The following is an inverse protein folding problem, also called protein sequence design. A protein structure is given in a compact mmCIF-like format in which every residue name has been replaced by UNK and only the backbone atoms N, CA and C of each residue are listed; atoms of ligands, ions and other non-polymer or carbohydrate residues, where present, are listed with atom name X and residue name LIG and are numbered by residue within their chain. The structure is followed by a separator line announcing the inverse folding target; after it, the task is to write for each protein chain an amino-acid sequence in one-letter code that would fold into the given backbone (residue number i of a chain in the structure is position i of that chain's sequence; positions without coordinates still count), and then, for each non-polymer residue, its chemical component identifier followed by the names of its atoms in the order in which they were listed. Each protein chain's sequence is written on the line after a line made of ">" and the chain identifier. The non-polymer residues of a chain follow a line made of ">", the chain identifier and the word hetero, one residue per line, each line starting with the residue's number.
data_IF_629888456258
#
_entry.id   IF_629888456258
#
_cell.length_a   1.000
_cell.length_b   1.000
_cell.length_c   1.000
_cell.angle_alpha   90.00
_cell.angle_beta   90.00
_cell.angle_gamma   90.00
#
_symmetry.space_group_name_H-M   'P 1'
#
loop_
_entity.id
_entity.type
_entity.pdbx_description
1 polymer ?
#
# COMPACT_ATOMS: atom_id res chain seq x y z
N UNK A 1 -24.52 21.09 11.44
CA UNK A 1 -25.66 20.60 10.96
C UNK A 1 -25.33 18.74 10.47
N UNK A 2 -25.65 18.08 11.27
CA UNK A 2 -24.92 16.84 10.85
C UNK A 2 -26.15 16.09 10.17
N UNK A 3 -24.82 15.52 8.98
CA UNK A 3 -25.46 15.08 7.72
C UNK A 3 -25.39 13.65 8.56
N UNK A 4 -26.45 12.76 8.61
CA UNK A 4 -27.08 11.51 8.06
C UNK A 4 -26.63 11.34 7.02
N UNK A 5 -25.17 10.52 6.44
CA UNK A 5 -25.27 10.36 5.35
C UNK A 5 -25.09 8.30 5.40
N UNK A 6 -26.10 7.72 4.81
CA UNK A 6 -26.00 6.23 4.42
C UNK A 6 -25.15 5.04 5.32
N UNK A 7 -25.32 4.87 6.01
CA UNK A 7 -24.36 3.40 6.69
C UNK A 7 -24.85 1.84 5.73
N UNK A 8 -25.09 2.46 4.27
CA UNK A 8 -25.61 1.46 3.61
C UNK A 8 -24.75 1.08 2.34
N UNK A 9 -22.91 1.90 2.39
CA UNK A 9 -22.02 1.42 1.30
C UNK A 9 -21.04 0.66 1.64
N UNK A 10 -20.68 0.65 3.38
CA UNK A 10 -19.51 -0.18 3.51
C UNK A 10 -19.35 -1.93 4.15
N UNK A 11 -20.89 -2.81 3.65
CA UNK A 11 -21.11 -3.93 3.45
C UNK A 11 -20.63 -4.37 1.94
N UNK A 12 -20.35 -3.82 1.33
CA UNK A 12 -19.98 -3.39 -0.27
C UNK A 12 -18.55 -3.52 -0.79
N UNK A 13 -18.21 -2.92 0.80
CA UNK A 13 -16.51 -2.57 0.08
C UNK A 13 -15.26 -3.76 0.02
N UNK A 14 -15.75 -4.83 0.60
CA UNK A 14 -14.88 -6.14 0.49
C UNK A 14 -15.55 -7.20 -0.14
N UNK A 15 -17.24 -7.15 -1.01
CA UNK A 15 -17.55 -8.17 -1.45
C UNK A 15 -18.63 -8.93 -0.25
N UNK A 16 -18.09 -8.41 0.93
CA UNK A 16 -19.09 -8.64 2.26
C UNK A 16 -20.89 -8.86 1.86
N UNK A 17 -21.48 -9.13 0.67
CA UNK A 17 -22.82 -9.15 0.56
C UNK A 17 -23.32 -10.36 1.65
N UNK A 18 -23.35 -10.35 2.95
CA UNK A 18 -23.89 -11.66 3.37
C UNK A 18 -24.43 -10.94 5.10
N UNK A 19 -22.86 -11.14 5.35
CA UNK A 19 -22.92 -11.06 6.86
C UNK A 19 -23.09 -9.70 7.88
N UNK A 20 -24.00 -9.43 9.06
CA UNK A 20 -24.30 -8.31 9.85
C UNK A 20 -22.76 -7.73 10.22
N UNK A 21 -22.33 -6.42 9.67
CA UNK A 21 -20.79 -5.23 9.98
C UNK A 21 -20.05 -6.00 10.16
N UNK A 22 -19.18 -6.46 9.18
CA UNK A 22 -17.41 -6.50 9.42
C UNK A 22 -16.61 -5.59 10.34
N UNK A 23 -16.41 -6.04 11.91
CA UNK A 23 -15.61 -5.70 12.79
C UNK A 23 -14.98 -4.11 12.36
N UNK A 24 -14.65 -3.12 12.57
CA UNK A 24 -13.41 -2.26 12.01
C UNK A 24 -12.94 -2.39 13.13
N UNK A 25 -11.51 -2.56 13.28
CA UNK A 25 -10.51 -2.33 14.38
C UNK A 25 -9.47 -1.57 14.45
N UNK A 26 -8.89 -0.84 15.07
CA UNK A 26 -7.60 0.52 15.03
C UNK A 26 -6.62 0.00 16.11
N UNK A 27 -5.40 -0.54 15.01
CA UNK A 27 -4.37 -1.00 16.01
C UNK A 27 -3.29 0.38 15.78
N UNK A 28 -2.70 0.49 17.23
CA UNK A 28 -2.13 1.72 16.86
C UNK A 28 -0.44 1.36 17.47
N UNK A 29 0.23 1.57 15.98
CA UNK A 29 1.90 0.84 16.32
C UNK A 29 2.43 2.21 16.82
N UNK A 30 2.50 3.18 17.07
CA UNK A 30 3.89 4.28 17.70
C UNK A 30 4.71 4.85 16.65
N UNK A 31 5.34 5.55 17.11
CA UNK A 31 6.72 6.55 16.70
C UNK A 31 7.13 5.84 15.65
N UNK A 32 6.61 5.78 14.44
CA UNK A 32 7.03 4.76 13.59
C UNK A 32 6.59 5.36 12.20
N UNK A 33 7.38 6.02 11.05
CA UNK A 33 7.01 6.71 10.09
C UNK A 33 7.59 5.21 9.24
N UNK A 34 6.00 4.55 8.37
CA UNK A 34 5.83 3.45 7.75
C UNK A 34 6.51 4.00 6.44
N UNK A 35 6.71 3.44 5.00
CA UNK A 35 6.76 3.09 3.79
C UNK A 35 6.50 2.12 3.51
N UNK A 36 6.19 0.86 3.40
CA UNK A 36 5.82 -0.22 3.12
C UNK A 36 5.26 -1.35 3.95
N UNK A 37 4.18 -1.99 3.29
CA UNK A 37 3.66 -3.14 4.35
C UNK A 37 3.91 -4.69 3.11
N UNK A 38 3.96 -5.71 3.75
CA UNK A 38 3.91 -7.27 3.76
C UNK A 38 2.49 -7.09 2.61
N UNK A 39 2.10 -8.56 1.39
CA UNK A 39 1.72 -8.49 1.17
C UNK A 39 -0.12 -9.24 2.53
N UNK A 40 -0.19 -9.80 3.22
CA UNK A 40 -0.48 -10.01 4.55
C UNK A 40 -0.73 -9.04 5.63
N UNK A 41 0.22 -7.52 5.13
CA UNK A 41 0.20 -7.20 6.19
C UNK A 41 0.50 -6.73 7.98
N UNK A 42 1.38 -8.20 8.16
CA UNK A 42 1.98 -9.45 8.84
C UNK A 42 3.42 -8.19 9.34
N UNK A 43 3.53 -7.89 8.27
CA UNK A 43 4.99 -6.80 8.37
C UNK A 43 5.30 -5.39 7.77
N UNK A 44 5.41 -4.56 8.57
CA UNK A 44 5.74 -3.20 8.18
C UNK A 44 6.88 -2.77 8.28
N UNK A 45 7.71 -1.80 6.90
CA UNK A 45 8.70 -1.48 7.04
C UNK A 45 8.81 0.14 7.63
N UNK A 46 9.79 0.69 7.43
CA UNK A 46 9.98 1.65 7.72
C UNK A 46 10.92 2.85 8.32
N UNK A 47 10.76 3.52 8.97
CA UNK A 47 11.50 4.37 9.81
C UNK A 47 11.37 4.54 11.18
N UNK A 48 12.31 4.43 12.21
CA UNK A 48 12.12 4.41 13.57
C UNK A 48 13.11 5.68 13.92
N UNK A 49 12.16 6.48 14.45
CA UNK A 49 13.42 7.91 14.56
C UNK A 49 13.84 8.03 12.99
N UNK A 50 15.66 7.73 13.11
CA UNK A 50 16.84 7.66 11.72
C UNK A 50 17.09 6.61 11.71
N UNK A 51 16.47 5.25 11.73
CA UNK A 51 16.81 3.88 11.87
C UNK A 51 15.74 3.42 10.98
N UNK A 52 16.37 2.21 10.02
CA UNK A 52 15.63 1.66 9.02
C UNK A 52 15.44 0.22 9.62
N UNK A 53 14.13 0.46 10.20
CA UNK A 53 13.35 -0.91 10.98
C UNK A 53 12.14 -1.59 10.33
N UNK A 54 11.94 -2.60 10.47
CA UNK A 54 10.79 -3.66 10.78
C UNK A 54 9.92 -3.71 11.53
N UNK A 55 8.82 -3.99 11.59
CA UNK A 55 7.51 -4.31 12.76
C UNK A 55 6.72 -5.16 12.66
N UNK A 56 6.25 -5.69 13.62
CA UNK A 56 5.01 -7.17 13.45
C UNK A 56 4.33 -7.01 14.91
N UNK A 57 3.47 -7.24 14.95
CA UNK A 57 2.13 -6.92 16.09
C UNK A 57 3.41 -8.82 16.98
N UNK A 58 3.73 -10.02 16.64
CA UNK A 58 4.45 -10.73 17.54
C UNK A 58 5.43 -10.26 17.84
N UNK A 59 6.88 -9.68 17.33
CA UNK A 59 7.96 -9.19 17.41
C UNK A 59 8.20 -8.12 17.68
N UNK A 60 7.51 -6.80 17.65
CA UNK A 60 7.71 -5.85 17.78
C UNK A 60 8.50 -4.87 17.24
N UNK A 61 8.99 -4.18 17.21
CA UNK A 61 10.55 -3.56 16.23
C UNK A 61 11.46 -4.01 16.43
N UNK A 62 12.24 -4.00 15.14
CA UNK A 62 13.77 -4.74 14.93
C UNK A 62 14.45 -3.81 14.29
N UNK A 63 15.31 -3.13 15.10
CA UNK A 63 16.42 -2.14 13.94
C UNK A 63 17.26 -2.87 13.44
N UNK A 64 17.22 -2.50 11.87
CA UNK A 64 18.00 -3.15 10.86
C UNK A 64 19.25 -2.15 10.26
N UNK A 65 18.92 -1.07 10.62
CA UNK A 65 20.17 -0.19 9.73
C UNK A 65 20.10 0.79 11.13
N UNK A 66 21.26 1.59 11.44
CA UNK A 66 21.41 2.33 12.30
C UNK A 66 21.76 3.96 11.59
N UNK A 67 21.44 4.92 11.30
CA UNK A 67 22.24 6.30 10.90
C UNK A 67 21.22 7.29 10.79
N UNK A 68 21.86 8.75 11.54
CA UNK A 68 21.40 9.97 11.78
C UNK A 68 21.15 10.77 10.73
N UNK A 69 21.40 10.56 9.50
CA UNK A 69 21.20 10.82 8.22
C UNK A 69 20.57 10.17 6.69
N UNK A 70 19.54 9.14 7.31
CA UNK A 70 19.23 8.39 5.85
C UNK A 70 18.26 9.27 5.61
N UNK A 71 17.98 9.14 4.29
CA UNK A 71 17.13 9.92 3.66
C UNK A 71 16.98 9.03 2.08
N UNK A 72 15.53 8.35 2.44
CA UNK A 72 14.84 7.22 1.73
C UNK A 72 14.14 6.22 2.00
N UNK A 73 13.42 5.92 0.74
CA UNK A 73 11.83 5.13 1.29
C UNK A 73 12.74 3.48 1.46
N UNK A 74 11.62 2.66 2.32
CA UNK A 74 12.23 1.85 2.73
C UNK A 74 11.04 0.46 1.89
N UNK A 75 11.60 -0.63 1.39
CA UNK A 75 10.73 -1.59 0.97
C UNK A 75 10.86 -3.09 1.77
N UNK A 76 9.47 -3.81 1.50
CA UNK A 76 9.65 -5.14 2.19
C UNK A 76 9.21 -5.92 1.49
N UNK A 77 9.47 -7.38 1.32
CA UNK A 77 9.01 -8.64 0.56
C UNK A 77 7.59 -8.82 1.59
N UNK A 78 7.16 -9.88 0.54
CA UNK A 78 6.03 -10.37 0.93
C UNK A 78 5.97 -11.06 2.43
N UNK A 79 6.93 -12.01 2.36
CA UNK A 79 7.59 -12.36 3.52
C UNK A 79 8.14 -12.05 5.09
N UNK A 80 8.55 -10.59 4.43
CA UNK A 80 9.36 -10.02 5.61
C UNK A 80 10.47 -10.16 5.76
N UNK A 81 10.92 -11.22 5.28
CA UNK A 81 12.10 -11.40 5.27
C UNK A 81 13.65 -10.51 4.78
N UNK A 82 12.85 -10.03 3.78
CA UNK A 82 13.99 -8.44 2.99
C UNK A 82 13.01 -7.54 3.11
N UNK A 83 14.55 -6.46 3.38
CA UNK A 83 14.25 -5.12 3.25
C UNK A 83 14.94 -4.42 3.03
N UNK A 84 14.75 -3.52 1.82
CA UNK A 84 15.62 -2.17 1.03
C UNK A 84 15.37 -1.05 1.11
N UNK A 85 16.67 -0.37 0.99
CA UNK A 85 16.76 1.00 1.88
C UNK A 85 17.69 1.70 1.14
N UNK A 86 18.44 2.39 0.88
CA UNK A 86 19.24 3.49 0.79
C UNK A 86 20.36 3.34 2.44
N UNK A 87 21.43 2.94 2.27
CA UNK A 87 22.80 2.79 2.85
C UNK A 87 23.58 3.21 2.69
N UNK A 88 24.58 3.13 3.64
CA UNK A 88 26.17 3.70 3.45
C UNK A 88 26.49 3.02 3.63
N UNK A 89 27.81 2.52 2.46
CA UNK A 89 28.98 1.66 1.92
C UNK A 89 30.50 2.09 3.02
N UNK A 90 31.51 1.53 2.80
CA UNK A 90 32.67 1.49 3.97
C UNK A 90 33.16 3.25 3.38
N UNK A 91 32.90 3.22 2.17
CA UNK A 91 33.49 4.85 1.94
C UNK A 91 32.39 6.01 2.42
N UNK A 92 31.32 5.86 2.89
CA UNK A 92 30.68 6.66 2.99
C UNK A 92 29.54 7.47 2.12
N UNK A 93 29.48 5.98 1.09
CA UNK A 93 28.93 6.68 -0.27
C UNK A 93 27.33 6.29 -0.02
N UNK A 94 26.51 6.60 -0.39
CA UNK A 94 24.83 6.64 -0.25
C UNK A 94 24.84 5.48 -1.20
N UNK A 95 24.37 4.23 -1.02
CA UNK A 95 24.02 3.75 -2.19
C UNK A 95 22.53 2.16 -1.90
N UNK A 96 21.57 1.87 -2.53
CA UNK A 96 20.96 1.03 -2.61
C UNK A 96 21.75 -0.36 -1.85
N UNK A 97 21.05 -0.95 -1.16
CA UNK A 97 21.47 -1.97 -0.31
C UNK A 97 20.10 -2.94 0.25
N UNK A 98 20.02 -3.87 0.45
CA UNK A 98 19.28 -5.24 1.08
C UNK A 98 19.42 -6.12 1.96
N UNK A 99 18.71 -5.83 2.70
CA UNK A 99 18.92 -6.65 4.48
C UNK A 99 18.17 -8.00 4.23
N UNK A 100 19.13 -9.06 4.57
CA UNK A 100 18.26 -10.39 4.59
C UNK A 100 18.20 -10.96 5.63
N UNK A 101 17.13 -12.04 6.44
CA UNK A 101 16.91 -12.45 7.70
C UNK A 101 17.87 -12.97 7.55
N UNK A 102 18.76 -13.02 9.03
CA UNK A 102 20.07 -14.21 9.15
C UNK A 102 21.16 -13.88 8.22
N UNK A 103 21.25 -12.86 7.68
CA UNK A 103 22.34 -12.71 7.24
C UNK A 103 22.46 -11.57 7.19
N UNK A 104 21.96 -10.32 7.14
CA UNK A 104 22.46 -8.70 7.28
C UNK A 104 22.50 -8.20 6.02
N UNK A 105 23.26 -6.71 6.16
CA UNK A 105 22.71 -5.92 4.42
C UNK A 105 23.87 -6.77 3.72
N UNK A 106 23.43 -6.75 2.57
CA UNK A 106 23.89 -6.29 1.11
C UNK A 106 24.04 -4.77 0.50
N UNK A 107 25.11 -4.62 -0.09
CA UNK A 107 25.07 -3.28 -1.23
C UNK A 107 24.54 -3.71 -2.42
N UNK A 108 23.61 -3.21 -2.78
CA UNK A 108 23.47 -3.50 -4.68
C UNK A 108 24.28 -3.33 -5.87
N UNK A 109 25.33 -2.47 -5.60
CA UNK A 109 26.92 -1.67 -6.16
C UNK A 109 25.94 -0.18 -6.98
N UNK A 110 27.30 -0.01 -8.04
CA UNK A 110 26.50 1.36 -8.66
C UNK A 110 25.92 0.61 -9.63
N UNK A 111 25.41 1.62 -10.75
CA UNK A 111 25.27 1.28 -12.06
C UNK A 111 26.39 1.23 -12.63
N UNK A 112 26.11 0.31 -14.00
CA UNK A 112 27.76 -0.03 -14.91
C UNK A 112 27.95 1.28 -15.20
N UNK A 113 29.00 1.63 -15.18
CA UNK A 113 29.85 2.94 -15.88
C UNK A 113 28.97 4.34 -14.98
N UNK A 114 28.14 4.74 -13.67
CA UNK A 114 27.73 5.72 -13.57
C UNK A 114 27.77 5.96 -12.13
N UNK A 115 27.23 6.47 -11.28
CA UNK A 115 27.63 7.21 -9.94
C UNK A 115 27.81 8.46 -9.82
N UNK A 116 27.78 9.62 -8.92
CA UNK A 116 28.22 10.73 -8.68
C UNK A 116 28.46 10.55 -7.27
N UNK A 117 29.79 11.74 -6.82
CA UNK A 117 30.69 11.75 -5.45
C UNK A 117 29.53 11.76 -4.64
N UNK A 118 29.74 10.52 -4.18
CA UNK A 118 28.81 10.03 -2.42
C UNK A 118 27.55 9.96 -2.30
N UNK A 119 27.13 9.63 -4.06
CA UNK A 119 25.81 8.79 -4.12
C UNK A 119 25.81 8.00 -5.08
N UNK A 120 25.72 7.02 -5.15
CA UNK A 120 25.16 5.95 -6.40
C UNK A 120 24.14 5.90 -6.61
N UNK A 121 23.10 5.74 -5.88
CA UNK A 121 21.41 5.75 -6.16
C UNK A 121 20.92 5.71 -4.25
N UNK A 122 19.42 5.14 -4.72
CA UNK A 122 18.79 5.08 -3.70
C UNK A 122 17.61 4.16 -3.93
N UNK A 123 17.49 3.04 -3.10
CA UNK A 123 16.49 1.70 -3.48
C UNK A 123 14.70 2.07 -2.84
N UNK A 124 14.03 2.33 -3.44
CA UNK A 124 12.10 2.27 -3.31
C UNK A 124 11.54 1.28 -2.74
N UNK A 125 11.95 0.34 -3.93
CA UNK A 125 10.90 -0.90 -3.46
C UNK A 125 11.23 -2.27 -3.53
N UNK A 126 10.98 -3.14 -3.39
CA UNK A 126 11.65 -4.78 -3.30
C UNK A 126 10.18 -5.33 -3.78
N UNK A 127 10.22 -6.52 -4.86
CA UNK A 127 9.54 -7.26 -5.25
C UNK A 127 8.96 -7.97 -4.23
N UNK A 128 7.41 -8.66 -4.27
CA UNK A 128 6.89 -9.48 -2.88
C UNK A 128 7.61 -11.09 -2.78
N UNK A 129 8.45 -11.35 -4.00
CA UNK A 129 8.93 -12.93 -3.84
C UNK A 129 10.67 -12.03 -3.35
N UNK A 130 10.86 -11.16 -2.89
CA UNK A 130 12.07 -10.29 -2.23
C UNK A 130 13.23 -10.65 -3.24
N UNK A 131 12.98 -11.10 -4.71
CA UNK A 131 14.41 -11.09 -5.82
C UNK A 131 14.64 -9.96 -6.22
N UNK A 132 14.16 -8.88 -6.81
CA UNK A 132 14.32 -7.80 -7.25
C UNK A 132 13.63 -6.42 -6.83
N UNK A 133 14.97 -5.56 -7.02
CA UNK A 133 14.80 -4.33 -6.21
C UNK A 133 14.66 -3.22 -7.34
N UNK A 134 14.43 -2.04 -7.18
CA UNK A 134 14.04 -0.84 -8.02
C UNK A 134 13.90 0.06 -7.14
N UNK A 135 14.73 1.61 -8.15
CA UNK A 135 14.58 2.95 -7.33
C UNK A 135 15.41 3.65 -8.58
N UNK A 136 16.03 4.53 -8.06
CA UNK A 136 17.27 5.42 -9.14
C UNK A 136 18.22 5.41 -8.38
N UNK A 137 19.47 5.23 -9.81
CA UNK A 137 20.99 5.09 -9.74
C UNK A 137 21.00 6.31 -10.42
N UNK A 138 22.38 6.81 -10.42
CA UNK A 138 23.06 8.11 -10.45
C UNK A 138 23.72 7.92 -11.66
N UNK A 139 23.73 8.64 -12.84
CA UNK A 139 24.71 8.25 -13.82
C UNK A 139 25.91 9.73 -13.49
N UNK A 140 27.32 9.32 -13.86
CA UNK A 140 28.49 10.22 -14.49
C UNK A 140 27.52 11.80 -14.78
N UNK A 141 26.94 11.78 -15.10
CA UNK A 141 26.24 13.20 -16.14
C UNK A 141 24.98 14.10 -15.24
N UNK A 142 24.85 13.59 -13.98
CA UNK A 142 23.92 13.61 -12.55
C UNK A 142 22.77 13.44 -13.59
N UNK A 143 22.19 12.72 -13.95
CA UNK A 143 20.72 12.62 -14.13
C UNK A 143 20.46 10.66 -13.55
N UNK A 144 19.31 10.28 -13.16
CA UNK A 144 18.68 9.33 -12.65
C UNK A 144 18.41 8.35 -13.60
N UNK A 145 18.46 7.16 -13.17
CA UNK A 145 17.81 6.37 -14.01
C UNK A 145 17.29 5.29 -13.19
N UNK A 146 15.88 4.71 -13.69
CA UNK A 146 15.49 3.55 -12.92
C UNK A 146 16.01 2.23 -13.30
N UNK A 147 16.56 1.56 -12.17
CA UNK A 147 16.76 0.33 -12.12
C UNK A 147 16.05 -0.69 -11.83
N UNK A 148 16.44 -1.76 -12.23
CA UNK A 148 16.23 -3.54 -11.66
C UNK A 148 17.35 -4.38 -11.23
N UNK A 149 17.29 -4.47 -9.71
CA UNK A 149 18.37 -5.21 -9.26
C UNK A 149 18.15 -6.55 -8.83
N UNK A 150 18.97 -7.72 -9.16
CA UNK A 150 18.86 -8.84 -8.82
C UNK A 150 20.38 -9.52 -8.44
N UNK A 151 20.13 -10.32 -7.57
CA UNK A 151 21.28 -10.81 -7.14
C UNK A 151 22.43 -11.65 -8.25
N UNK A 152 21.37 -12.09 -9.20
CA UNK A 152 22.18 -12.51 -10.54
C UNK A 152 22.96 -11.80 -11.43
N UNK A 153 22.08 -10.84 -11.76
CA UNK A 153 22.65 -9.46 -12.73
C UNK A 153 23.51 -8.25 -12.22
N UNK A 154 23.10 -8.32 -10.87
CA UNK A 154 23.45 -6.79 -10.56
C UNK A 154 22.39 -5.88 -10.88
N UNK A 155 22.77 -4.48 -10.74
CA UNK A 155 22.16 -3.43 -10.94
C UNK A 155 22.13 -2.89 -12.69
N UNK A 156 20.81 -3.01 -13.38
CA UNK A 156 20.42 -3.22 -14.72
C UNK A 156 19.89 -1.92 -14.59
N UNK A 157 20.28 -1.43 -15.56
CA UNK A 157 19.49 0.46 -15.94
C UNK A 157 18.44 0.03 -17.25
N UNK A 158 17.08 0.51 -16.34
CA UNK A 158 16.37 0.33 -17.36
C UNK A 158 15.82 1.34 -18.49
N UNK A 159 16.74 2.26 -18.43
CA UNK A 159 16.85 3.61 -19.76
C UNK A 159 15.50 4.89 -19.09
N UNK A 160 15.43 5.68 -19.83
CA UNK A 160 14.48 6.60 -20.25
C UNK A 160 13.68 6.74 -21.32
N UNK A 161 13.13 7.60 -22.21
CA UNK A 161 12.61 8.32 -23.57
C UNK A 161 13.47 8.93 -23.68
N UNK A 162 14.30 9.66 -23.18
CA UNK A 162 15.01 10.35 -23.99
C UNK A 162 16.56 10.13 -22.95
N UNK A 163 17.54 10.02 -23.32
CA UNK A 163 18.99 9.72 -22.77
C UNK A 163 19.57 10.88 -22.06
N UNK A 164 18.93 12.21 -22.19
CA UNK A 164 19.57 13.17 -21.19
C UNK A 164 18.53 13.74 -20.48
N UNK A 165 17.26 13.05 -19.73
CA UNK A 165 16.52 13.15 -19.08
C UNK A 165 16.75 12.00 -17.73
N UNK A 166 15.59 12.38 -16.65
CA UNK A 166 15.60 11.60 -15.70
C UNK A 166 14.75 10.23 -15.93
N UNK A 167 14.52 9.60 -14.77
CA UNK A 167 13.57 8.20 -14.63
C UNK A 167 14.24 8.12 -13.19
N UNK A 168 12.93 7.53 -12.73
CA UNK A 168 12.85 6.26 -11.35
C UNK A 168 12.22 5.13 -11.18
N UNK A 169 11.90 4.83 -11.06
CA UNK A 169 11.70 3.23 -10.28
C UNK A 169 10.71 3.33 -8.71
N UNK A 170 9.94 3.96 -8.68
CA UNK A 170 9.45 4.00 -7.43
C UNK A 170 8.63 2.66 -6.53
N UNK A 171 7.74 1.59 -7.51
CA UNK A 171 6.89 0.82 -7.12
C UNK A 171 7.29 -0.53 -7.90
N UNK A 172 7.25 -1.88 -7.40
CA UNK A 172 7.63 -3.19 -8.24
C UNK A 172 6.27 -3.95 -7.69
N UNK A 173 5.70 -4.88 -8.91
CA UNK A 173 5.25 -6.07 -8.49
C UNK A 173 5.74 -7.47 -7.68
N UNK A 174 4.81 -8.12 -7.65
CA UNK A 174 5.20 -9.52 -6.55
C UNK A 174 6.52 -10.44 -7.13
N UNK A 175 6.13 -10.74 -8.45
CA UNK A 175 7.56 -11.15 -9.30
C UNK A 175 8.24 -10.48 -9.72
N UNK A 176 8.58 -9.46 -9.79
CA UNK A 176 9.72 -8.24 -10.52
C UNK A 176 9.81 -8.16 -11.79
N UNK A 177 8.71 -8.24 -12.10
CA UNK A 177 8.48 -8.18 -13.73
C UNK A 177 8.12 -6.72 -14.18
N UNK A 178 7.03 -5.96 -13.35
CA UNK A 178 6.96 -4.59 -14.00
C UNK A 178 7.02 -3.91 -13.02
N UNK A 179 7.73 -2.64 -12.86
CA UNK A 179 8.82 -1.81 -12.11
C UNK A 179 7.49 -0.69 -12.82
N UNK A 180 6.59 0.08 -11.54
CA UNK A 180 6.12 1.57 -11.92
C UNK A 180 6.89 3.06 -11.45
N UNK A 181 6.92 3.69 -11.97
CA UNK A 181 7.37 5.33 -11.49
C UNK A 181 7.13 6.14 -12.58
N UNK A 182 8.43 6.61 -12.67
CA UNK A 182 8.19 8.01 -13.67
C UNK A 182 9.69 8.32 -14.83
N UNK A 183 9.15 8.55 -15.55
CA UNK A 183 10.03 9.42 -16.89
C UNK A 183 10.18 10.32 -16.86
N UNK A 184 10.65 11.82 -16.98
CA UNK A 184 11.02 12.68 -17.32
C UNK A 184 10.88 12.95 -18.81
N UNK A 185 9.64 14.11 -18.89
CA UNK A 185 9.28 14.83 -20.53
C UNK A 185 10.63 15.44 -21.03
N UNK A 186 10.83 16.47 -22.19
CA UNK A 186 11.62 17.15 -22.41
C UNK A 186 11.60 18.30 -22.67
N UNK A 187 10.69 18.82 -21.62
CA UNK A 187 9.96 19.95 -21.20
C UNK A 187 10.41 20.02 -19.18
N UNK A 188 10.52 18.62 -18.71
CA UNK A 188 10.84 18.81 -16.97
C UNK A 188 9.79 17.96 -16.81
N UNK A 189 8.15 17.63 -17.13
CA UNK A 189 7.05 17.30 -16.12
C UNK A 189 7.97 15.41 -15.90
N UNK A 190 7.23 15.11 -14.78
CA UNK A 190 7.18 13.92 -14.94
C UNK A 190 6.40 12.78 -15.08
N UNK A 191 6.01 12.13 -15.96
CA UNK A 191 5.28 10.83 -16.77
C UNK A 191 5.02 9.96 -16.08
N UNK A 192 4.15 9.26 -15.74
CA UNK A 192 3.38 7.95 -15.21
C UNK A 192 3.91 6.45 -16.37
N UNK A 193 4.83 6.11 -16.17
CA UNK A 193 5.99 5.10 -16.60
C UNK A 193 5.65 4.04 -15.87
N UNK A 194 5.76 3.01 -16.62
CA UNK A 194 5.94 1.27 -16.08
C UNK A 194 7.15 0.92 -17.17
N UNK A 195 7.97 -0.38 -16.44
CA UNK A 195 8.77 -0.80 -17.39
C UNK A 195 8.56 -2.15 -17.06
N UNK A 196 8.23 -2.83 -18.25
CA UNK A 196 7.69 -4.56 -17.90
C UNK A 196 8.51 -5.16 -18.82
N UNK A 197 9.01 -6.34 -18.34
CA UNK A 197 10.02 -7.45 -18.72
C UNK A 197 11.75 -5.69 -18.85
N UNK A 198 11.51 -4.72 -18.28
CA UNK A 198 12.30 -3.97 -18.58
C UNK A 198 12.37 -2.99 -19.55
N UNK A 199 10.97 -3.36 -20.35
CA UNK A 199 11.26 -1.94 -21.61
C UNK A 199 9.75 -1.00 -21.16
N UNK A 200 9.93 0.28 -21.06
CA UNK A 200 9.41 0.87 -21.25
C UNK A 200 8.15 1.44 -21.55
N UNK A 201 6.83 1.73 -20.95
CA UNK A 201 6.07 2.09 -21.24
C UNK A 201 5.26 3.34 -20.71
N UNK A 202 4.71 4.08 -21.31
CA UNK A 202 4.43 5.49 -20.73
C UNK A 202 2.88 5.36 -20.59
N UNK A 203 1.98 5.56 -19.60
CA UNK A 203 0.48 5.54 -19.81
C UNK A 203 -0.06 6.62 -19.93
N UNK A 204 0.38 7.53 -19.75
CA UNK A 204 0.05 9.12 -20.20
C UNK A 204 0.84 9.93 -21.01
N UNK A 205 1.57 9.90 -22.21
CA UNK A 205 2.38 9.89 -23.04
C UNK A 205 2.46 11.02 -23.44
N UNK A 206 1.14 12.21 -23.77
CA UNK A 206 0.81 13.31 -23.76
C UNK A 206 -0.18 13.76 -22.58
N UNK A 207 0.08 13.51 -21.39
CA UNK A 207 -0.26 14.50 -20.33
C UNK A 207 0.95 15.60 -20.02
N UNK A 208 0.30 16.93 -20.32
CA UNK A 208 0.80 18.06 -19.74
C UNK A 208 0.45 17.78 -17.81
N UNK A 209 0.38 17.08 -17.22
CA UNK A 209 0.22 17.13 -15.69
C UNK A 209 1.36 16.24 -15.30
N UNK A 210 1.47 16.54 -14.12
CA UNK A 210 2.78 15.50 -13.41
C UNK A 210 1.99 14.33 -13.43
N UNK A 211 2.87 13.09 -13.74
CA UNK A 211 1.82 11.95 -13.38
C UNK A 211 3.27 11.04 -13.27
N UNK A 212 2.80 10.21 -11.99
CA UNK A 212 3.71 8.71 -11.60
C UNK A 212 2.66 7.33 -11.20
N UNK A 213 3.74 6.61 -11.57
CA UNK A 213 2.94 5.62 -10.44
C UNK A 213 3.34 5.57 -9.13
N UNK A 214 2.73 4.77 -8.13
CA UNK A 214 3.31 5.40 -6.90
C UNK A 214 3.00 4.20 -6.27
N UNK A 215 2.48 3.37 -6.90
CA UNK A 215 1.71 1.67 -6.34
C UNK A 215 1.44 0.82 -7.42
N UNK A 216 2.19 -0.32 -7.13
CA UNK A 216 0.97 -1.84 -8.10
C UNK A 216 0.69 -2.69 -7.17
N UNK A 217 -0.27 -3.67 -7.75
CA UNK A 217 -0.80 -4.90 -7.23
C UNK A 217 0.04 -6.03 -7.17
N UNK A 218 -0.03 -7.10 -6.94
CA UNK A 218 1.03 -7.93 -6.58
C UNK A 218 0.86 -8.74 -8.04
N UNK A 219 -0.13 -8.59 -9.22
CA UNK A 219 0.01 -8.84 -10.91
C UNK A 219 0.72 -8.06 -11.28
N UNK A 220 1.27 -6.71 -10.64
CA UNK A 220 1.44 -5.70 -12.20
C UNK A 220 0.70 -5.38 -13.09
N UNK A 221 -1.09 -5.64 -12.98
CA UNK A 221 -2.06 -5.40 -13.91
C UNK A 221 -2.60 -4.14 -13.78
N UNK A 222 -3.05 -3.74 -12.33
CA UNK A 222 -3.25 -2.16 -11.56
C UNK A 222 -2.12 -1.73 -10.75
N UNK A 223 -1.97 -0.23 -11.67
CA UNK A 223 -1.45 0.76 -10.75
C UNK A 223 -1.95 1.98 -10.11
N UNK A 224 -1.73 2.42 -9.59
CA UNK A 224 -1.85 3.67 -8.12
C UNK A 224 -0.99 4.63 -8.68
N UNK A 225 -1.48 6.11 -8.69
CA UNK A 225 -0.58 7.13 -8.37
C UNK A 225 -1.30 8.53 -8.08
N UNK A 226 -0.51 9.26 -9.53
CA UNK A 226 -1.08 10.68 -9.12
C UNK A 226 -1.51 11.00 -10.90
N UNK A 227 -2.34 11.84 -11.08
CA UNK A 227 -3.04 12.22 -12.09
C UNK A 227 -2.45 13.45 -12.16
N UNK A 228 -1.87 13.93 -11.31
CA UNK A 228 -1.50 15.55 -11.16
C UNK A 228 -2.51 16.37 -10.45
N UNK A 229 -2.34 17.72 -10.62
CA UNK A 229 -2.98 18.85 -9.95
C UNK A 229 -4.55 18.88 -9.72
N UNK A 230 -4.84 18.44 -11.51
CA UNK A 230 -6.78 18.85 -11.78
C UNK A 230 -7.17 17.24 -11.44
N UNK A 231 -6.71 16.42 -11.66
CA UNK A 231 -7.49 14.89 -11.58
C UNK A 231 -6.94 14.29 -10.42
N UNK A 232 -5.81 14.57 -9.51
CA UNK A 232 -6.29 14.02 -8.30
C UNK A 232 -5.50 12.68 -8.61
N UNK A 233 -5.64 11.94 -7.31
CA UNK A 233 -5.73 10.49 -7.41
C UNK A 233 -5.86 9.80 -8.59
N UNK A 234 -5.19 8.40 -9.28
CA UNK A 234 -5.75 7.74 -10.71
C UNK A 234 -5.05 6.60 -10.22
N UNK A 235 -5.70 5.75 -10.21
CA UNK A 235 -5.30 4.12 -11.01
C UNK A 235 -5.50 3.70 -12.46
N UNK A 236 -4.53 3.05 -13.08
CA UNK A 236 -4.45 2.53 -14.65
C UNK A 236 -4.50 1.44 -14.40
N UNK A 237 -5.39 0.69 -15.38
CA UNK A 237 -5.38 -0.75 -15.22
C UNK A 237 -5.19 -0.99 -16.94
N UNK A 238 -4.73 -2.50 -16.25
CA UNK A 238 -4.42 -3.21 -17.95
C UNK A 238 -5.55 -4.08 -18.36
N UNK A 239 -5.77 -3.60 -19.44
CA UNK A 239 -7.49 -4.49 -20.79
C UNK A 239 -6.60 -5.30 -21.77
N UNK A 240 -6.02 -6.63 -21.80
CA UNK A 240 -5.56 -7.55 -22.40
C UNK A 240 -3.97 -6.59 -22.46
N UNK A 241 -3.38 -6.10 -23.65
CA UNK A 241 -2.38 -4.81 -23.57
C UNK A 241 -2.26 -3.34 -23.47
N UNK A 242 -4.16 -2.75 -23.80
CA UNK A 242 -3.84 -1.65 -23.43
C UNK A 242 -4.37 -1.02 -21.88
N UNK A 243 -3.52 -0.21 -21.46
CA UNK A 243 -3.30 0.26 -20.00
C UNK A 243 -4.32 1.82 -20.37
N UNK A 244 -5.31 1.76 -19.21
CA UNK A 244 -6.11 2.85 -19.09
C UNK A 244 -6.59 3.61 -17.84
N UNK A 245 -6.70 4.81 -17.77
CA UNK A 245 -6.49 5.48 -16.48
C UNK A 245 -7.93 6.12 -16.24
N UNK A 246 -8.22 6.00 -14.81
CA UNK A 246 -9.33 6.56 -14.12
C UNK A 246 -8.99 7.05 -13.15
N UNK A 247 -9.44 8.60 -13.64
CA UNK A 247 -9.09 9.38 -12.04
C UNK A 247 -9.90 9.33 -11.42
N UNK A 248 -9.58 9.15 -9.85
CA UNK A 248 -10.56 9.06 -8.57
C UNK A 248 -11.39 10.54 -8.17
N UNK A 249 -10.18 11.13 -8.47
CA UNK A 249 -11.12 13.14 -8.23
C UNK A 249 -10.09 13.37 -6.52
N UNK A 250 -11.12 13.79 -5.83
CA UNK A 250 -10.74 14.23 -4.34
C UNK A 250 -12.50 13.95 -4.03
N UNK A 251 -11.62 13.94 -2.44
CA UNK A 251 -12.44 13.64 -1.40
C UNK A 251 -12.91 15.64 -1.21
N UNK A 252 -14.54 15.56 -0.76
CA UNK A 252 -15.20 16.90 -0.74
C UNK A 252 -14.38 17.69 0.27
N UNK A 253 -14.00 19.46 -0.53
CA UNK A 253 -13.06 20.03 0.39
C UNK A 253 -14.31 20.29 1.90
N UNK A 254 -13.71 20.42 2.88
CA UNK A 254 -14.03 21.18 3.88
C UNK A 254 -14.10 23.17 4.22
N UNK A 255 -14.85 23.50 5.30
CA UNK A 255 -14.98 24.92 5.29
C UNK A 255 -13.19 25.58 5.45
N UNK A 256 -12.65 26.27 4.97
CA UNK A 256 -11.85 26.91 4.44
C UNK A 256 -10.58 26.25 3.88
N UNK A 257 -10.74 25.27 3.43
CA UNK A 257 -10.12 24.36 2.38
C UNK A 257 -9.49 25.38 1.28
N UNK A 258 -7.81 25.59 0.77
CA UNK A 258 -7.63 26.19 -0.14
C UNK A 258 -7.76 24.65 -1.47
N UNK A 259 -8.83 25.03 -2.17
CA UNK A 259 -9.30 24.42 -3.26
C UNK A 259 -8.41 24.74 -4.51
N UNK A 260 -7.75 25.74 -4.10
CA UNK A 260 -6.76 25.88 -5.31
C UNK A 260 -5.56 25.95 -5.47
N UNK A 261 -5.09 24.35 -4.60
CA UNK A 261 -3.95 24.41 -4.19
C UNK A 261 -4.32 22.87 -3.45
N UNK A 262 -4.77 22.00 -4.57
CA UNK A 262 -4.89 20.95 -3.80
C UNK A 262 -3.72 19.41 -4.77
N UNK A 263 -4.37 18.25 -3.81
CA UNK A 263 -2.89 17.09 -4.31
C UNK A 263 -4.02 16.04 -4.09
N UNK A 264 -3.90 15.08 -4.37
CA UNK A 264 -4.28 13.04 -4.18
C UNK A 264 -3.90 12.54 -4.82
N UNK A 265 -3.37 11.70 -3.99
CA UNK A 265 -2.45 10.48 -4.50
C UNK A 265 -2.86 9.47 -3.98
N UNK A 266 -2.86 8.15 -5.10
CA UNK A 266 -3.23 6.60 -4.22
C UNK A 266 -1.82 6.27 -4.19
N UNK A 267 -1.70 5.68 -2.94
CA UNK A 267 -0.82 5.06 -2.87
C UNK A 267 -0.81 3.47 -2.21
N UNK A 268 -1.85 2.88 -2.11
CA UNK A 268 -1.65 1.47 -1.93
C UNK A 268 -2.76 0.95 -3.23
N UNK A 269 -2.97 -0.21 -3.40
CA UNK A 269 -3.74 -0.92 -3.93
C UNK A 269 -4.37 -2.66 -3.80
N UNK A 270 -5.48 -2.85 -3.96
CA UNK A 270 -5.44 -4.08 -3.19
C UNK A 270 -5.29 -5.23 -4.51
N UNK A 271 -4.94 -6.44 -4.22
CA UNK A 271 -4.80 -7.61 -5.46
C UNK A 271 -5.12 -7.39 -6.51
N UNK A 272 -6.73 -7.46 -6.07
CA UNK A 272 -8.03 -7.34 -7.13
C UNK A 272 -8.03 -5.88 -7.72
N UNK A 273 -7.36 -4.90 -7.64
CA UNK A 273 -7.59 -3.54 -7.59
C UNK A 273 -8.98 -2.96 -7.57
N UNK A 274 -9.57 -3.50 -6.84
CA UNK A 274 -11.23 -3.37 -6.19
C UNK A 274 -11.14 -2.34 -4.76
N UNK A 275 -10.04 -2.13 -4.58
CA UNK A 275 -9.88 -1.13 -2.95
C UNK A 275 -8.17 -0.60 -3.47
N UNK A 276 -8.16 1.05 -3.84
CA UNK A 276 -7.63 1.92 -3.47
C UNK A 276 -7.56 2.82 -2.01
N UNK A 277 -6.43 3.14 -1.55
CA UNK A 277 -6.13 3.86 -0.43
C UNK A 277 -5.00 5.02 -0.48
N UNK A 278 -4.62 6.26 0.20
CA UNK A 278 -4.32 6.96 0.12
C UNK A 278 -4.22 8.39 0.37
N UNK A 279 -3.48 9.59 0.26
CA UNK A 279 -4.44 10.85 0.98
C UNK A 279 -4.78 12.14 0.00
N UNK A 280 -5.59 13.04 0.30
CA UNK A 280 -5.90 14.26 0.02
C UNK A 280 -5.28 15.16 0.72
N UNK A 281 -4.62 16.80 -0.02
CA UNK A 281 -4.31 17.59 0.26
C UNK A 281 -4.91 18.65 0.33
N UNK A 282 -5.44 19.84 0.64
CA UNK A 282 -5.70 20.98 0.41
C UNK A 282 -4.42 22.02 1.35
N UNK A 283 -4.17 22.77 0.07
CA UNK A 283 -3.18 23.75 0.46
C UNK A 283 -1.99 23.57 0.30
N UNK A 284 -1.00 24.39 1.19
CA UNK A 284 0.46 24.09 1.29
C UNK A 284 1.20 24.22 2.08
N UNK A 285 2.29 23.55 2.50
CA UNK A 285 2.91 23.74 3.70
C UNK A 285 2.63 22.66 4.74
N UNK A 286 3.52 23.01 6.08
CA UNK A 286 2.95 22.38 7.29
C UNK A 286 1.48 22.30 8.20
N UNK A 287 0.95 23.45 7.44
CA UNK A 287 -0.57 23.22 8.02
C UNK A 287 -1.58 23.34 6.98
N UNK A 288 -1.41 22.49 5.90
CA UNK A 288 -2.12 21.73 4.74
C UNK A 288 -3.41 20.96 5.64
N UNK A 289 -4.56 20.59 5.47
CA UNK A 289 -5.46 19.78 5.47
C UNK A 289 -4.92 18.76 4.62
N UNK A 290 -5.03 17.65 5.43
CA UNK A 290 -4.66 16.27 4.78
C UNK A 290 -5.97 15.45 5.29
N UNK A 291 -5.90 14.53 4.46
CA UNK A 291 -7.40 13.47 4.80
C UNK A 291 -6.86 12.02 3.98
N UNK A 292 -7.18 11.00 4.91
CA UNK A 292 -6.69 9.68 4.26
C UNK A 292 -7.89 9.69 3.47
N UNK A 293 -8.07 8.59 2.32
CA UNK A 293 -9.11 7.92 1.83
C UNK A 293 -9.08 6.79 1.16
N UNK A 294 -10.13 5.86 1.70
CA UNK A 294 -10.42 4.56 1.06
C UNK A 294 -11.24 4.86 -0.35
N UNK A 295 -11.01 4.07 -1.44
CA UNK A 295 -11.82 4.48 -2.70
C UNK A 295 -12.14 3.15 -3.27
N UNK A 296 -13.10 2.92 -3.51
CA UNK A 296 -13.68 1.42 -4.28
C UNK A 296 -14.23 2.73 -5.57
N UNK A 297 -15.12 1.20 -6.63
CA UNK A 297 -15.94 1.75 -7.64
C UNK A 297 -16.58 2.67 -7.18
N UNK A 298 -17.72 2.90 -5.67
CA UNK A 298 -18.72 3.48 -5.24
C UNK A 298 -18.35 4.73 -5.35
N UNK A 299 -16.93 5.26 -5.39
CA UNK A 299 -16.28 6.84 -4.69
C UNK A 299 -15.17 6.68 -3.54
N UNK A 300 -14.85 7.68 -3.80
CA UNK A 300 -13.73 7.82 -2.31
C UNK A 300 -14.59 7.87 -0.90
N UNK A 301 -13.86 7.71 -0.02
CA UNK A 301 -14.68 8.11 1.92
C UNK A 301 -13.76 7.97 2.47
N UNK A 302 -13.16 9.55 3.40
CA UNK A 302 -13.16 9.83 4.59
C UNK A 302 -12.74 8.60 5.19
N UNK A 303 -11.28 8.48 5.75
CA UNK A 303 -11.11 7.68 6.92
C UNK A 303 -11.65 7.81 8.33
N UNK A 304 -11.21 9.02 8.65
CA UNK A 304 -11.99 9.22 10.09
C UNK A 304 -13.43 9.47 9.81
N UNK A 305 -14.63 10.04 8.70
CA UNK A 305 -15.97 9.72 9.10
C UNK A 305 -15.91 7.98 8.93
N UNK A 306 -15.05 7.48 8.17
CA UNK A 306 -15.50 5.83 7.84
C UNK A 306 -15.16 5.00 9.48
N UNK A 307 -13.91 5.72 10.19
CA UNK A 307 -14.09 5.24 11.50
C UNK A 307 -14.95 5.59 12.38
N UNK A 308 -15.30 6.74 12.34
CA UNK A 308 -16.30 7.29 13.80
C UNK A 308 -18.02 6.68 13.02
N UNK A 309 -17.75 6.75 12.07
CA UNK A 309 -19.60 6.38 11.78
C UNK A 309 -20.12 4.81 12.10
N UNK A 310 -18.27 3.73 12.26
CA UNK A 310 -18.75 2.70 12.71
C UNK A 310 -18.05 2.59 14.19
N UNK A 311 -18.04 3.82 14.99
CA UNK A 311 -17.37 3.83 16.28
C UNK A 311 -16.60 3.15 16.92
N UNK A 312 -15.46 3.64 16.06
CA UNK A 312 -13.90 3.20 16.09
C UNK A 312 -13.42 4.74 16.95
N UNK A 313 -12.82 4.04 18.31
CA UNK A 313 -11.95 5.21 18.91
C UNK A 313 -10.47 5.02 18.24
N UNK A 314 -9.92 5.85 17.74
CA UNK A 314 -8.45 6.17 17.16
C UNK A 314 -8.14 7.08 18.08
N UNK A 315 -8.81 7.48 19.30
CA UNK A 315 -8.16 8.06 20.37
C UNK A 315 -7.81 9.47 19.99
N UNK A 316 -8.22 10.55 18.95
CA UNK A 316 -7.79 11.32 18.61
C UNK A 316 -6.82 12.17 17.91
N UNK A 317 -6.16 10.85 17.42
CA UNK A 317 -5.47 10.81 15.86
C UNK A 317 -5.87 11.52 15.00
N UNK A 318 -4.91 12.65 14.58
CA UNK A 318 -5.82 13.02 13.05
C UNK A 318 -4.55 12.80 11.82
N UNK A 319 -5.56 11.47 11.32
CA UNK A 319 -4.84 10.34 10.40
C UNK A 319 -4.88 11.61 8.68
N UNK A 320 -3.74 11.31 8.36
CA UNK A 320 -3.49 12.43 7.59
C UNK A 320 -3.09 11.36 6.62
N UNK A 321 -2.92 10.68 6.06
CA UNK A 321 -2.70 9.54 5.09
C UNK A 321 -2.70 7.77 5.51
N UNK A 322 -3.44 7.04 4.02
CA UNK A 322 -3.17 6.03 4.38
C UNK A 322 -1.89 5.70 3.25
N UNK A 323 -0.96 4.45 3.25
CA UNK A 323 0.42 4.69 2.88
C UNK A 323 -0.09 3.16 2.25
N UNK A 324 -0.33 2.56 2.64
CA UNK A 324 -0.80 0.75 1.67
C UNK A 324 -1.72 0.16 2.69
N UNK A 325 -2.00 -0.83 1.57
CA UNK A 325 -3.05 -1.79 1.53
C UNK A 325 -2.69 -3.62 1.18
N UNK A 326 -3.53 -4.31 2.49
CA UNK A 326 -2.66 -6.01 1.79
C UNK A 326 -3.79 -6.39 0.48
N UNK A 327 -2.99 -7.83 0.01
CA UNK A 327 -3.48 -8.23 -1.20
C UNK A 327 -4.94 -8.45 -1.32
N UNK A 328 -5.54 -8.80 -0.04
CA UNK A 328 -6.93 -9.05 0.48
C UNK A 328 -7.92 -7.65 0.79
N UNK A 329 -7.19 -6.42 1.21
CA UNK A 329 -7.64 -5.49 0.83
C UNK A 329 -8.02 -5.12 2.89
N UNK A 330 -7.70 -6.79 3.32
CA UNK A 330 -7.91 -6.59 4.93
C UNK A 330 -7.08 -5.58 5.89
N UNK A 331 -6.22 -4.80 5.74
CA UNK A 331 -5.48 -4.40 6.51
C UNK A 331 -5.01 -2.97 5.49
N UNK A 332 -5.38 -1.69 6.02
CA UNK A 332 -4.90 -0.68 6.18
C UNK A 332 -3.51 -0.05 6.04
N UNK A 333 -2.61 0.07 5.98
CA UNK A 333 -1.65 1.16 6.70
C UNK A 333 -1.77 2.40 6.92
N UNK A 334 -1.71 3.02 7.78
CA UNK A 334 -1.65 4.43 7.72
C UNK A 334 -0.81 5.06 8.27
N UNK A 335 -1.01 6.58 8.59
CA UNK A 335 0.00 7.42 9.75
C UNK A 335 -0.93 8.52 10.01
N UNK A 336 -0.52 9.70 11.26
CA UNK A 336 -1.18 10.75 11.54
C UNK A 336 -0.46 11.12 12.46
N UNK A 337 -0.82 12.57 13.35
CA UNK A 337 -0.04 13.22 13.91
C UNK A 337 -1.38 12.95 15.34
N UNK A 338 -0.56 12.66 16.27
CA UNK A 338 -0.88 12.71 18.11
C UNK A 338 -0.70 13.81 18.41
N UNK A 339 -0.84 15.14 19.28
CA UNK A 339 -0.40 15.94 20.33
C UNK A 339 0.30 17.07 19.53
N UNK A 340 0.09 17.26 18.88
CA UNK A 340 1.29 18.17 18.14
C UNK A 340 1.79 17.75 16.57
N UNK A 341 3.03 17.60 16.42
CA UNK A 341 3.19 17.27 15.29
C UNK A 341 4.14 15.53 15.39
N UNK A 342 3.49 15.13 16.15
CA UNK A 342 3.90 13.57 16.86
C UNK A 342 3.77 12.59 15.75
N UNK A 343 4.23 12.30 14.98
CA UNK A 343 4.28 11.08 13.61
C UNK A 343 3.43 9.90 14.33
N UNK A 344 2.19 9.25 14.41
CA UNK A 344 2.28 7.51 14.62
C UNK A 344 1.53 6.99 13.43
N UNK A 345 2.45 6.15 13.66
CA UNK A 345 1.63 5.12 12.38
C UNK A 345 0.34 4.08 12.92
N UNK A 346 -0.44 3.31 11.98
CA UNK A 346 -1.37 2.41 12.54
C UNK A 346 -2.04 1.65 11.26
N UNK A 347 -2.64 0.74 11.94
CA UNK A 347 -3.28 -0.15 10.95
C UNK A 347 -4.90 -0.11 11.48
N UNK A 348 -5.22 -0.27 10.35
CA UNK A 348 -6.58 -0.52 10.65
C UNK A 348 -6.92 -1.62 9.55
N UNK A 349 -7.70 -2.55 10.38
CA UNK A 349 -7.81 -3.89 9.99
C UNK A 349 -9.60 -4.33 10.11
N UNK A 350 -10.17 -4.66 8.91
CA UNK A 350 -11.48 -4.90 8.41
C UNK A 350 -11.45 -6.22 8.78
N UNK A 351 -12.12 -6.62 9.95
CA UNK A 351 -11.83 -8.07 10.25
C UNK A 351 -13.34 -8.59 9.14
N UNK A 352 -12.76 -9.70 8.53
CA UNK A 352 -13.83 -10.49 7.65
C UNK A 352 -14.65 -11.13 8.79
N UNK A 353 -15.95 -10.88 8.86
CA UNK A 353 -16.88 -12.07 9.71
C UNK A 353 -15.78 -13.83 9.77
N UNK A 354 -15.39 -14.19 10.54
CA UNK A 354 -15.65 -15.53 10.07
C UNK A 354 -16.45 -16.48 10.11
N UNK A 355 -16.87 -16.86 9.39
CA UNK A 355 -18.19 -17.32 9.03
C UNK A 355 -17.84 -18.65 10.07
N UNK A 356 -16.79 -19.63 10.27
CA UNK A 356 -16.57 -20.57 10.96
C UNK A 356 -16.70 -20.47 12.41
N UNK A 357 -16.29 -19.28 12.85
CA UNK A 357 -16.39 -18.82 14.51
C UNK A 357 -18.31 -18.48 14.71
N UNK A 358 -18.83 -19.37 14.28
CA UNK A 358 -20.23 -19.54 14.42
C UNK A 358 -21.09 -19.16 15.72
N UNK A 359 -19.82 -19.01 17.24
CA UNK A 359 -20.52 -18.67 18.34
C UNK A 359 -19.76 -17.77 19.02
N UNK A 360 -19.45 -17.09 17.98
CA UNK A 360 -18.71 -15.25 17.75
C UNK A 360 -18.25 -15.33 19.23
N UNK A 361 -16.87 -16.05 19.57
CA UNK A 361 -15.69 -16.03 20.50
C UNK A 361 -14.83 -15.76 20.32
N UNK A 362 -14.06 -15.49 19.03
CA UNK A 362 -12.87 -15.11 18.05
C UNK A 362 -12.08 -16.10 17.74
N UNK A 363 -13.01 -17.45 18.16
CA UNK A 363 -11.73 -18.56 17.33
C UNK A 363 -12.39 -19.65 17.31
N UNK A 364 -11.97 -20.23 16.10
CA UNK A 364 -12.47 -21.50 15.19
C UNK A 364 -11.94 -22.76 15.82
N UNK A 365 -12.89 -23.35 16.74
CA UNK A 365 -13.05 -24.41 17.73
C UNK A 365 -14.24 -24.92 17.61
N UNK A 366 -14.02 -26.51 18.67
CA UNK A 366 -15.06 -27.24 18.18
C UNK A 366 -16.57 -27.06 18.85
N UNK A 367 -16.36 -25.62 19.17
CA UNK A 367 -17.58 -25.21 19.80
C UNK A 367 -18.08 -24.49 19.27
N UNK A 368 -17.62 -23.95 17.73
CA UNK A 368 -18.46 -23.03 16.87
C UNK A 368 -19.23 -24.75 16.24
N UNK A 369 -18.52 -26.05 15.99
CA UNK A 369 -19.55 -27.08 15.39
C UNK A 369 -20.46 -27.75 15.98
N UNK A 370 -20.43 -27.36 17.21
CA UNK A 370 -21.58 -27.34 18.29
C UNK A 370 -22.36 -26.31 17.95
N UNK A 371 -22.26 -25.53 18.09
CA UNK A 371 -23.38 -23.95 18.14
C UNK A 371 -23.66 -24.42 16.58
N UNK A 372 -23.16 -24.68 15.44
CA UNK A 372 -23.70 -24.26 14.21
C UNK A 372 -24.55 -25.72 14.49
N UNK A 373 -24.39 -27.16 14.91
CA UNK A 373 -25.04 -28.34 14.86
C UNK A 373 -26.28 -28.32 15.69
N UNK A 374 -26.29 -27.29 16.65
CA UNK A 374 -27.32 -26.97 17.42
C UNK A 374 -28.42 -26.00 16.75
N UNK A 375 -28.25 -25.29 16.41
CA UNK A 375 -28.99 -24.00 15.37
C UNK A 375 -29.29 -24.86 14.26
N UNK A 376 -28.73 -25.99 13.55
CA UNK A 376 -28.96 -26.40 12.39
C UNK A 376 -30.27 -27.78 12.92
N UNK A 377 -30.12 -28.08 13.80
CA UNK A 377 -31.13 -29.40 14.32
C UNK A 377 -32.63 -28.71 15.27
N UNK A 378 -32.35 -27.32 15.20
CA UNK A 378 -33.42 -26.45 15.54
C UNK A 378 -34.23 -26.00 14.06
N UNK A 379 -33.68 -25.96 13.53
CA UNK A 379 -34.07 -25.06 12.31
C UNK A 379 -34.09 -23.83 12.40
N UNK A 380 -32.86 -23.05 12.98
CA UNK A 380 -32.40 -21.76 13.41
C UNK A 380 -32.17 -21.10 11.59
N UNK A 381 -33.10 -19.81 11.73
CA UNK A 381 -32.08 -19.10 10.11
C UNK A 381 -30.85 -18.31 10.50
N UNK A 382 -30.28 -18.69 11.43
CA UNK A 382 -28.81 -18.66 11.58
C UNK A 382 -27.86 -20.17 11.60
N UNK A 383 -28.28 -20.83 10.88
CA UNK A 383 -28.35 -22.18 10.33
C UNK A 383 -28.22 -22.20 8.86
N UNK A 384 -29.04 -21.06 8.10
CA UNK A 384 -28.94 -21.28 6.38
C UNK A 384 -27.80 -20.69 6.15
N UNK A 385 -26.95 -21.49 6.04
CA UNK A 385 -25.26 -21.04 6.13
C UNK A 385 -24.75 -20.63 4.75
N UNK A 386 -25.39 -20.74 3.52
CA UNK A 386 -24.93 -20.52 2.58
C UNK A 386 -26.17 -19.21 1.88
N UNK A 387 -27.18 -18.59 2.87
CA UNK A 387 -28.07 -17.60 2.57
C UNK A 387 -29.08 -18.13 1.38
N UNK A 388 -29.67 -19.53 1.18
CA UNK A 388 -30.08 -19.76 0.17
C UNK A 388 -31.61 -19.78 0.62
N UNK A 389 -32.27 -19.51 1.83
CA UNK A 389 -33.25 -19.37 1.95
C UNK A 389 -33.88 -20.95 2.65
N UNK A 390 -32.78 -21.41 2.81
CA UNK A 390 -32.97 -22.85 3.43
C UNK A 390 -32.48 -23.52 4.38
N UNK A 391 -32.51 -23.88 5.46
CA UNK A 391 -32.02 -24.62 5.96
C UNK A 391 -31.89 -26.13 5.73
N UNK A 392 -31.16 -26.75 5.52
CA UNK A 392 -30.53 -27.98 4.95
C UNK A 392 -29.39 -29.03 4.66
N UNK A 393 -29.05 -29.70 4.66
CA UNK A 393 -27.39 -30.29 4.24
C UNK A 393 -26.36 -29.50 3.14
N UNK A 394 -26.92 -28.63 2.39
CA UNK A 394 -26.21 -27.91 1.48
C UNK A 394 -25.65 -26.71 2.62
N UNK A 395 -26.38 -26.39 3.89
CA UNK A 395 -25.51 -25.54 5.17
C UNK A 395 -24.55 -26.00 5.41
N UNK A 396 -24.81 -27.25 5.94
CA UNK A 396 -23.60 -28.41 6.76
C UNK A 396 -22.61 -28.18 5.59
N UNK A 397 -22.55 -28.25 4.57
CA UNK A 397 -21.49 -28.85 3.71
C UNK A 397 -20.77 -27.27 3.67
N UNK A 398 -21.48 -26.16 3.43
CA UNK A 398 -20.98 -24.94 3.28
C UNK A 398 -20.40 -24.55 5.22
N UNK A 399 -20.52 -24.87 5.75
CA UNK A 399 -20.20 -24.33 7.33
C UNK A 399 -18.51 -25.37 7.02
N UNK A 400 -18.88 -26.51 6.95
CA UNK A 400 -17.61 -27.44 7.29
C UNK A 400 -16.70 -27.22 6.25
N UNK A 401 -17.24 -26.65 5.36
CA UNK A 401 -15.74 -26.38 4.20
C UNK A 401 -15.54 -24.72 4.69
N UNK A 402 -16.02 -23.84 5.57
CA UNK A 402 -15.40 -22.75 6.19
C UNK A 402 -14.52 -22.83 7.42
N UNK A 403 -15.41 -23.63 7.86
CA UNK A 403 -14.27 -24.34 9.57
C UNK A 403 -12.88 -25.81 8.81
N UNK A 404 -13.23 -25.93 7.52
CA UNK A 404 -11.58 -26.74 7.65
C UNK A 404 -10.84 -25.44 6.77
N UNK A 405 -11.32 -24.57 6.09
CA UNK A 405 -10.55 -23.30 5.73
C UNK A 405 -10.15 -22.59 6.99
N UNK A 406 -10.81 -22.64 7.81
CA UNK A 406 -10.27 -21.87 8.94
C UNK A 406 -10.71 -20.16 8.89
N UNK A 407 -10.61 -19.11 9.98
CA UNK A 407 -10.19 -18.18 9.33
C UNK A 407 -8.71 -17.71 9.55
#
# INVERSE_FOLDING_TARGET
>A
MHRHTTHAAIAAVLGLAGAAHAQISYNPIGDFAVSDQSADGTWLAGKLGNNIARWSADTGFETLYVDANFNGSVGISDDGSRVTGTIYDSEGTAVPGVWTEGVGWVTTGPITGGGVPGEDGSAYAISGDGSTITGLAWRSDWRARAFSWTESTGMVNLGSSYDDRSSRGTAINGDGSVIGGFDEAPFGNRRAALWIDGQLTLLEPDSEEWTEVIALNAAGDVAGGTGGYFEGAKIWTLDGNDWSGTSLGFLPPEDGDNVNDREAVTLGVSADGTVAVGFNRYGFGPFANYNGFLWTETGMVDIEDLLTDNGVDFGGLDIRGLLDISDDGSIITGWGYYDGFNVRAFQIIFDTPCDADFNGDDTVNTLDVLAFLNAWTAGEGSADFNDDGSVNTLDVLAFLNAWTAGC
#
